data_IF_635704348323
#
_entry.id   IF_635704348323
#
_cell.length_a   1.000
_cell.length_b   1.000
_cell.length_c   1.000
_cell.angle_alpha   90.00
_cell.angle_beta   90.00
_cell.angle_gamma   90.00
#
_symmetry.space_group_name_H-M   'P 1'
#
loop_
_entity.id
_entity.type
_entity.pdbx_description
1 polymer ?
#
# COMPACT_ATOMS: atom_id res chain seq x y z
N UNK A 1 -14.68 0.49 -13.32
CA UNK A 1 -13.38 1.47 -13.71
C UNK A 1 -12.58 1.32 -13.06
N UNK A 2 -11.07 1.70 -13.04
CA UNK A 2 -10.11 1.98 -12.63
C UNK A 2 -9.11 3.07 -12.75
N UNK A 3 -7.77 3.31 -11.44
CA UNK A 3 -6.79 4.03 -11.70
C UNK A 3 -5.69 2.97 -11.30
N UNK A 4 -4.91 3.03 -12.25
CA UNK A 4 -3.41 2.53 -12.32
C UNK A 4 -3.06 3.42 -11.67
N UNK A 5 -1.80 3.48 -10.38
CA UNK A 5 -0.69 4.30 -10.69
C UNK A 5 0.31 3.72 -10.40
N UNK A 6 1.24 4.09 -10.96
CA UNK A 6 2.96 3.54 -10.38
C UNK A 6 3.97 4.27 -10.61
N UNK A 7 5.50 4.13 -10.62
CA UNK A 7 6.54 4.98 -10.71
C UNK A 7 7.26 4.73 -11.64
N UNK A 8 7.21 5.72 -12.75
CA UNK A 8 8.21 5.44 -14.00
C UNK A 8 9.36 5.20 -13.66
N UNK A 9 9.68 4.34 -13.99
CA UNK A 9 11.90 3.09 -13.14
C UNK A 9 12.81 4.87 -13.85
N UNK A 10 12.59 5.36 -14.66
CA UNK A 10 13.38 6.12 -15.17
C UNK A 10 13.80 7.40 -13.85
N UNK A 11 12.88 7.49 -13.04
CA UNK A 11 12.70 8.44 -11.60
C UNK A 11 13.09 7.51 -10.88
N UNK A 12 13.51 6.34 -10.77
CA UNK A 12 14.16 5.66 -9.53
C UNK A 12 15.18 5.43 -9.16
N UNK A 13 16.09 5.40 -10.12
CA UNK A 13 17.48 4.87 -10.48
C UNK A 13 18.81 6.09 -10.25
N UNK A 14 18.09 7.32 -10.38
CA UNK A 14 19.10 8.66 -10.54
C UNK A 14 19.27 9.33 -9.73
N UNK A 15 20.13 9.85 -9.23
CA UNK A 15 20.70 11.16 -7.92
C UNK A 15 19.55 11.68 -7.58
N UNK A 16 18.81 11.30 -6.62
CA UNK A 16 17.32 12.35 -6.22
C UNK A 16 16.38 11.54 -6.74
N UNK A 17 16.44 10.15 -7.31
CA UNK A 17 15.29 9.06 -7.74
C UNK A 17 15.05 8.82 -6.07
N UNK A 18 13.19 8.88 -6.71
CA UNK A 18 12.48 8.37 -5.38
C UNK A 18 12.61 7.04 -4.84
N UNK A 19 13.18 6.58 -4.64
CA UNK A 19 13.91 4.78 -3.69
C UNK A 19 13.23 5.61 -2.31
N UNK A 20 11.70 5.33 -1.56
CA UNK A 20 10.74 5.92 -1.15
C UNK A 20 11.36 5.12 0.28
N UNK A 21 12.18 3.95 -0.22
CA UNK A 21 12.42 2.92 1.02
C UNK A 21 14.25 3.29 1.12
N UNK A 22 14.79 3.24 0.67
CA UNK A 22 16.68 3.60 0.84
C UNK A 22 16.41 4.90 1.41
N UNK A 23 15.79 6.14 1.62
CA UNK A 23 16.18 7.37 1.94
C UNK A 23 15.08 7.47 3.29
N UNK A 24 14.05 6.36 2.97
CA UNK A 24 12.70 6.76 4.81
C UNK A 24 13.95 6.32 6.05
N UNK A 25 13.54 7.68 6.75
CA UNK A 25 14.03 7.39 7.84
C UNK A 25 12.81 6.54 9.22
N UNK A 26 11.82 5.76 8.37
CA UNK A 26 10.63 5.58 8.89
C UNK A 26 11.47 4.36 9.88
N UNK A 27 10.48 4.93 11.20
CA UNK A 27 10.78 3.64 12.42
C UNK A 27 10.96 2.42 12.18
N UNK A 28 9.92 1.86 11.33
CA UNK A 28 9.16 1.12 11.07
C UNK A 28 10.00 -0.13 9.83
N UNK A 29 10.74 0.61 9.19
CA UNK A 29 11.41 0.08 7.79
C UNK A 29 12.59 -1.02 8.79
N UNK A 30 13.21 -1.26 9.77
CA UNK A 30 13.85 -2.17 10.14
C UNK A 30 13.10 -3.43 10.64
N UNK A 31 11.96 -3.10 11.02
CA UNK A 31 11.06 -4.17 11.29
C UNK A 31 10.07 -4.85 10.61
N UNK A 32 9.89 -4.08 9.20
CA UNK A 32 9.61 -4.60 8.06
C UNK A 32 10.74 -5.24 7.23
N UNK A 33 11.83 -5.19 7.09
CA UNK A 33 13.16 -5.43 7.03
C UNK A 33 12.90 -7.01 7.37
N UNK A 34 13.14 -7.22 9.07
CA UNK A 34 13.33 -8.08 9.40
C UNK A 34 12.15 -9.09 9.54
N UNK A 35 10.97 -8.93 9.70
CA UNK A 35 9.97 -9.65 9.13
C UNK A 35 10.26 -10.37 7.62
N UNK A 36 10.41 -9.70 6.43
CA UNK A 36 10.55 -9.83 5.70
C UNK A 36 11.97 -11.43 4.96
N UNK A 37 12.83 -10.94 6.04
CA UNK A 37 14.10 -11.85 5.97
C UNK A 37 14.05 -13.17 6.64
N UNK A 38 12.95 -12.97 8.17
CA UNK A 38 12.67 -14.10 8.64
C UNK A 38 11.79 -15.22 7.80
N UNK A 39 11.01 -14.30 7.35
CA UNK A 39 10.12 -15.35 5.91
C UNK A 39 10.76 -15.92 4.55
N UNK A 40 11.82 -15.21 4.36
CA UNK A 40 12.96 -15.54 3.38
C UNK A 40 13.25 -16.74 3.97
N UNK A 41 13.70 -17.04 5.13
CA UNK A 41 14.40 -18.00 5.69
C UNK A 41 14.00 -18.96 6.09
N UNK A 42 12.53 -18.91 6.14
CA UNK A 42 11.28 -19.74 6.07
C UNK A 42 11.20 -20.49 5.04
N UNK A 43 11.13 -19.75 3.91
CA UNK A 43 11.25 -20.11 2.60
C UNK A 43 12.12 -21.11 2.52
N UNK A 44 13.40 -20.93 2.51
CA UNK A 44 14.65 -21.48 2.15
C UNK A 44 14.54 -23.06 2.95
N UNK A 45 14.39 -23.28 3.83
CA UNK A 45 13.90 -24.40 4.73
C UNK A 45 13.04 -25.19 4.42
N UNK A 46 11.87 -24.69 3.64
CA UNK A 46 10.88 -25.54 3.28
C UNK A 46 11.03 -26.83 2.62
N UNK A 47 10.41 -28.14 3.42
CA UNK A 47 10.44 -28.97 2.05
C UNK A 47 9.40 -29.23 0.78
N UNK A 48 9.69 -29.84 -0.13
CA UNK A 48 8.80 -29.82 -1.32
C UNK A 48 7.79 -30.41 -1.67
N UNK A 49 7.78 -30.95 -0.38
CA UNK A 49 6.04 -31.96 -0.22
C UNK A 49 4.58 -30.90 0.18
N UNK A 50 4.66 -29.66 0.46
CA UNK A 50 3.82 -28.60 0.78
C UNK A 50 3.68 -27.49 -0.04
N UNK A 51 3.52 -27.65 -1.39
CA UNK A 51 2.74 -26.97 -2.39
C UNK A 51 1.97 -25.82 -1.80
N UNK A 52 0.93 -25.76 -1.50
CA UNK A 52 0.07 -24.86 -1.08
C UNK A 52 0.57 -24.25 0.11
N UNK A 53 1.29 -24.69 1.01
CA UNK A 53 1.99 -23.48 2.10
C UNK A 53 2.94 -22.57 1.79
N UNK A 54 3.48 -23.23 0.55
CA UNK A 54 4.72 -22.59 -0.03
C UNK A 54 4.09 -21.74 -0.81
N UNK A 55 3.48 -21.67 -1.74
CA UNK A 55 2.65 -20.45 -2.53
C UNK A 55 1.72 -19.65 -1.08
N UNK A 56 1.48 -19.67 0.02
CA UNK A 56 1.02 -18.80 1.29
C UNK A 56 2.31 -18.28 1.44
N UNK A 57 3.26 -18.86 1.59
CA UNK A 57 4.28 -18.25 2.69
C UNK A 57 5.35 -17.32 1.29
N UNK A 58 4.83 -17.93 -0.12
CA UNK A 58 5.41 -16.44 -1.34
C UNK A 58 4.70 -15.35 -0.95
N UNK A 59 3.30 -15.91 -0.92
CA UNK A 59 2.58 -13.99 -1.41
C UNK A 59 2.97 -13.57 0.29
N UNK A 60 2.64 -14.05 1.63
CA UNK A 60 3.16 -13.28 2.75
C UNK A 60 4.51 -12.61 2.60
N UNK A 61 5.13 -13.26 2.25
CA UNK A 61 6.61 -12.70 1.94
C UNK A 61 6.96 -11.44 1.02
N UNK A 62 5.85 -11.38 0.32
CA UNK A 62 5.72 -10.53 -0.82
C UNK A 62 4.76 -9.39 -0.47
N UNK A 63 3.95 -9.52 0.63
CA UNK A 63 3.29 -8.66 1.62
C UNK A 63 3.79 -7.74 2.56
N UNK A 64 4.95 -8.66 2.97
CA UNK A 64 5.80 -8.45 4.25
C UNK A 64 6.90 -7.31 3.57
N UNK A 65 7.05 -7.42 2.04
CA UNK A 65 8.14 -6.24 1.66
C UNK A 65 7.94 -5.26 1.77
N UNK A 66 9.01 -4.14 2.15
CA UNK A 66 8.64 -2.95 2.25
C UNK A 66 7.92 -1.93 1.12
N UNK A 67 8.15 -2.10 -0.06
CA UNK A 67 7.58 -1.57 -0.89
C UNK A 67 6.03 -1.87 -1.25
N UNK A 68 5.83 -3.26 -1.13
CA UNK A 68 4.85 -3.83 -0.88
C UNK A 68 3.79 -2.91 0.66
N UNK A 69 4.19 -2.71 1.60
CA UNK A 69 3.76 -1.74 2.45
C UNK A 69 3.45 -0.52 2.52
N UNK A 70 4.47 0.49 1.95
CA UNK A 70 4.58 1.62 1.53
C UNK A 70 3.58 1.99 0.38
N UNK A 71 3.06 0.90 -0.87
CA UNK A 71 2.29 1.79 -1.73
C UNK A 71 1.21 1.11 -1.14
N UNK A 72 0.95 0.20 -0.17
CA UNK A 72 -0.68 -0.33 0.26
C UNK A 72 -0.50 1.45 1.38
N UNK A 73 -0.05 1.34 1.78
CA UNK A 73 -0.35 2.75 2.98
C UNK A 73 -0.57 3.57 1.96
N UNK A 74 0.15 3.85 0.93
CA UNK A 74 0.21 5.20 -0.06
C UNK A 74 -1.71 5.23 -0.60
N UNK A 75 -2.00 4.18 -1.03
CA UNK A 75 -3.29 3.62 -1.28
C UNK A 75 -4.32 3.49 -0.52
N UNK A 76 -4.01 3.73 0.87
CA UNK A 76 -5.20 4.03 1.77
C UNK A 76 -5.24 5.56 2.10
N UNK A 77 -4.32 6.48 2.25
CA UNK A 77 -4.67 7.31 2.11
C UNK A 77 -5.10 8.42 1.10
N UNK A 78 -4.61 7.71 0.03
CA UNK A 78 -5.28 8.17 -1.05
C UNK A 78 -6.46 8.01 -1.32
N UNK A 79 -7.25 7.22 -0.98
CA UNK A 79 -8.51 6.23 -1.06
C UNK A 79 -9.40 7.47 -0.26
N UNK A 80 -8.67 6.95 1.38
CA UNK A 80 -9.34 8.52 2.34
C UNK A 80 -9.66 9.59 2.08
N UNK A 81 -8.49 10.27 0.62
CA UNK A 81 -8.71 11.68 0.66
C UNK A 81 -9.28 11.72 -0.82
N UNK A 82 -9.52 10.88 -1.71
CA UNK A 82 -10.26 10.39 -3.00
C UNK A 82 -11.68 11.06 -2.37
N UNK A 83 -11.91 10.36 -1.41
CA UNK A 83 -13.69 10.09 -0.95
C UNK A 83 -14.19 11.03 -0.45
N UNK A 84 -13.29 12.02 0.17
CA UNK A 84 -13.68 13.49 0.71
C UNK A 84 -14.19 14.56 -0.39
N UNK A 85 -12.95 14.31 -1.23
CA UNK A 85 -12.90 15.41 -2.83
C UNK A 85 -13.85 15.03 -3.42
N UNK A 86 -14.09 13.71 -3.69
CA UNK A 86 -15.27 13.17 -4.76
C UNK A 86 -16.72 13.25 -4.27
N UNK A 87 -16.95 12.49 -3.09
CA UNK A 87 -18.26 12.56 -2.28
C UNK A 87 -18.76 11.01 -2.93
N UNK A 88 -17.97 10.36 -3.53
CA UNK A 88 -17.82 8.87 -3.31
C UNK A 88 -17.98 8.11 -1.96
N UNK A 89 -18.78 7.04 -1.78
CA UNK A 89 -18.74 6.70 -0.37
C UNK A 89 -17.35 5.80 -0.60
N UNK A 90 -16.41 5.14 0.59
CA UNK A 90 -15.34 4.86 0.81
C UNK A 90 -15.64 3.11 0.36
N UNK A 91 -17.12 2.96 0.55
CA UNK A 91 -17.25 0.98 0.27
C UNK A 91 -17.52 1.16 -1.22
N UNK A 92 -17.65 1.72 -1.81
CA UNK A 92 -17.81 1.86 -3.02
C UNK A 92 -16.14 1.67 -4.33
N UNK A 93 -15.46 1.73 -3.75
CA UNK A 93 -13.96 1.89 -3.72
C UNK A 93 -13.81 0.03 -3.70
N UNK A 94 -13.12 -0.22 -4.20
CA UNK A 94 -11.28 -1.28 -4.20
C UNK A 94 -10.52 -1.12 -4.21
N UNK A 95 -9.52 -1.93 -3.72
CA UNK A 95 -7.64 -1.36 -3.72
C UNK A 95 -6.87 -2.85 -4.40
N UNK A 96 -6.20 -2.31 -5.15
CA UNK A 96 -5.18 -3.58 -4.87
C UNK A 96 -3.50 -3.29 -5.42
N UNK A 97 -2.56 -3.72 -4.47
CA UNK A 97 -1.28 -3.35 -4.92
C UNK A 97 -0.39 -4.77 -5.18
N UNK A 98 0.06 -4.09 -5.97
CA UNK A 98 1.08 -5.05 -6.75
C UNK A 98 2.69 -4.61 -6.44
N UNK A 99 2.80 -5.45 -6.13
CA UNK A 99 5.06 -6.02 -5.37
C UNK A 99 5.50 -6.72 -6.41
N UNK A 100 6.35 -6.76 -7.35
CA UNK A 100 6.55 -8.54 -7.88
C UNK A 100 7.98 -7.97 -8.47
N UNK A 101 9.06 -8.61 -8.27
CA UNK A 101 10.25 -8.65 -8.45
C UNK A 101 10.51 -9.03 -9.71
N UNK A 102 11.11 -8.70 -10.88
CA UNK A 102 11.09 -8.93 -12.07
C UNK A 102 12.89 -9.71 -12.34
N UNK A 103 11.95 -11.14 -12.64
CA UNK A 103 12.94 -12.06 -12.35
C UNK A 103 14.11 -12.31 -13.12
N UNK A 104 14.42 -11.16 -14.23
CA UNK A 104 15.27 -11.35 -15.47
C UNK A 104 16.22 -9.96 -15.01
N UNK A 105 15.73 -8.78 -14.62
CA UNK A 105 16.48 -7.66 -14.22
C UNK A 105 16.50 -7.93 -12.75
N UNK A 106 15.87 -7.84 -11.88
CA UNK A 106 16.34 -8.26 -10.16
C UNK A 106 15.13 -6.60 -9.85
N UNK A 107 15.05 -6.10 -10.14
CA UNK A 107 14.10 -5.04 -10.22
C UNK A 107 13.01 -5.13 -9.92
N UNK A 108 12.10 -4.35 -9.01
CA UNK A 108 10.47 -4.25 -8.54
C UNK A 108 9.55 -4.08 -9.10
N UNK A 109 8.56 -4.27 -9.76
CA UNK A 109 7.36 -3.52 -10.42
C UNK A 109 6.44 -3.69 -9.19
N UNK A 110 6.27 -2.12 -9.14
CA UNK A 110 4.98 -1.71 -7.99
C UNK A 110 4.19 -0.72 -8.50
N UNK A 111 2.73 -0.54 -7.74
CA UNK A 111 2.31 0.37 -8.10
C UNK A 111 0.52 -0.31 -7.29
N UNK A 112 -0.06 0.72 -7.55
CA UNK A 112 -1.93 0.45 -7.04
C UNK A 112 -3.02 0.27 -7.97
N UNK A 113 -3.49 -0.27 -8.24
CA UNK A 113 -4.80 -0.45 -8.71
C UNK A 113 -6.01 0.11 -7.94
N UNK A 114 -6.50 1.18 -8.10
CA UNK A 114 -7.57 2.00 -7.18
C UNK A 114 -8.86 1.81 -8.02
N UNK A 115 -10.67 1.24 -7.90
CA UNK A 115 -11.27 0.28 -8.70
C UNK A 115 -12.57 0.75 -8.27
N UNK A 116 -13.70 0.54 -9.21
CA UNK A 116 -15.17 0.74 -8.05
C UNK A 116 -15.61 -0.77 -8.32
N UNK A 117 -16.17 -0.81 -6.83
CA UNK A 117 -16.07 -2.55 -6.81
C UNK A 117 -18.05 -1.94 -7.27
N UNK A 118 -18.84 -1.20 -6.78
CA UNK A 118 -20.24 -1.08 -6.61
C UNK A 118 -20.96 -0.63 -7.88
N UNK A 119 -21.30 -1.88 -8.91
CA UNK A 119 -21.77 -1.75 -9.92
C UNK A 119 -23.45 -0.50 -9.71
N UNK A 120 -23.42 0.74 -9.88
CA UNK A 120 -24.98 0.92 -10.56
C UNK A 120 -25.69 1.65 -9.33
N UNK A 121 -24.89 2.03 -8.14
CA UNK A 121 -25.60 2.77 -6.91
C UNK A 121 -25.08 4.37 -6.65
N UNK A 122 -23.87 4.64 -7.34
CA UNK A 122 -23.67 6.09 -7.26
C UNK A 122 -23.40 6.55 -8.77
N UNK A 123 -24.08 6.14 -10.06
CA UNK A 123 -25.14 6.58 -11.46
C UNK A 123 -23.65 6.60 -12.09
N UNK A 124 -22.61 6.70 -12.09
CA UNK A 124 -21.42 7.68 -12.55
C UNK A 124 -20.81 7.05 -13.78
N UNK A 125 -20.65 6.08 -15.01
CA UNK A 125 -20.29 5.99 -15.81
C UNK A 125 -19.02 7.11 -16.51
N UNK A 126 -17.88 6.75 -16.14
CA UNK A 126 -16.51 7.96 -16.06
C UNK A 126 -16.41 8.83 -14.86
N UNK A 127 -17.12 8.42 -13.76
CA UNK A 127 -16.40 9.50 -12.79
C UNK A 127 -15.13 8.88 -11.86
N UNK A 128 -15.04 7.71 -11.62
CA UNK A 128 -13.72 7.91 -11.18
C UNK A 128 -12.48 8.10 -12.62
N UNK A 129 -12.28 7.58 -13.50
CA UNK A 129 -11.36 7.82 -14.36
C UNK A 129 -11.62 9.58 -14.86
N UNK A 130 -12.61 10.45 -14.75
CA UNK A 130 -12.56 11.74 -14.28
C UNK A 130 -12.15 12.73 -13.67
N UNK A 131 -11.90 12.14 -13.04
CA UNK A 131 -10.81 12.29 -11.42
C UNK A 131 -9.02 12.00 -11.80
N UNK A 132 -9.08 11.27 -12.80
CA UNK A 132 -7.32 10.92 -12.97
C UNK A 132 -6.98 12.00 -13.53
N UNK A 133 -7.57 12.98 -14.28
CA UNK A 133 -7.05 14.44 -14.56
C UNK A 133 -5.68 14.64 -13.81
N UNK A 134 -4.77 15.31 -14.31
CA UNK A 134 -3.19 15.38 -13.54
C UNK A 134 -3.55 16.58 -13.02
N UNK A 135 -4.40 17.57 -13.09
CA UNK A 135 -4.48 18.98 -11.77
C UNK A 135 -5.32 18.12 -10.56
N UNK A 136 -6.35 17.32 -10.70
CA UNK A 136 -6.82 16.95 -9.34
C UNK A 136 -5.93 15.98 -8.36
N UNK A 137 -5.41 14.76 -9.66
CA UNK A 137 -4.20 14.11 -9.20
C UNK A 137 -3.33 15.02 -8.43
N UNK A 138 -2.91 16.07 -9.04
CA UNK A 138 -1.40 16.50 -8.06
C UNK A 138 -2.10 17.25 -6.70
N UNK A 139 -3.37 17.53 -7.00
CA UNK A 139 -3.66 17.98 -5.77
C UNK A 139 -3.92 17.07 -4.59
N UNK A 140 -4.51 15.67 -5.12
CA UNK A 140 -4.63 14.53 -3.99
C UNK A 140 -3.61 14.45 -3.90
N UNK A 141 -2.44 13.81 -4.33
CA UNK A 141 -1.35 13.46 -3.73
C UNK A 141 -0.90 14.66 -2.69
N UNK A 142 -0.47 15.61 -3.36
CA UNK A 142 -0.09 16.92 -2.14
C UNK A 142 -0.76 16.75 -0.63
N UNK A 143 -2.16 16.96 -0.98
CA UNK A 143 -3.15 16.78 0.11
C UNK A 143 -2.56 15.37 1.09
N UNK A 144 -2.41 14.45 0.21
CA UNK A 144 -2.27 13.03 0.65
C UNK A 144 -0.59 12.77 1.47
N UNK A 145 0.66 13.33 0.81
CA UNK A 145 1.66 13.61 1.24
C UNK A 145 1.53 14.69 2.86
N UNK A 146 0.81 15.81 2.75
CA UNK A 146 0.69 16.31 4.41
C UNK A 146 0.23 15.37 4.78
N UNK A 147 -1.34 14.98 4.90
CA UNK A 147 -1.96 14.36 5.94
C UNK A 147 -1.39 12.54 6.68
N UNK A 148 0.16 12.33 5.74
CA UNK A 148 0.91 11.27 6.13
C UNK A 148 1.74 11.58 7.63
N UNK A 149 1.84 13.21 7.73
CA UNK A 149 3.31 13.32 8.43
C UNK A 149 2.37 14.20 9.82
N UNK A 150 0.64 13.27 10.08
CA UNK A 150 0.03 13.33 11.20
C UNK A 150 -0.98 12.67 11.23
N UNK A 151 -1.58 12.34 12.29
CA UNK A 151 -2.77 11.63 12.84
C UNK A 151 -3.40 12.69 13.51
N UNK A 152 -4.70 12.72 14.08
CA UNK A 152 -5.70 12.93 14.89
C UNK A 152 -5.69 11.96 15.99
N UNK A 153 -5.16 11.02 15.82
CA UNK A 153 -4.56 10.24 17.85
C UNK A 153 -3.01 10.15 18.37
N UNK A 154 -2.56 11.57 17.88
CA UNK A 154 -0.90 11.63 17.98
C UNK A 154 -0.98 12.37 19.64
N UNK A 155 -0.04 11.68 20.25
CA UNK A 155 1.27 11.01 19.91
C UNK A 155 1.01 9.41 20.06
N UNK A 156 -0.15 8.92 20.53
CA UNK A 156 -0.41 7.38 20.29
C UNK A 156 -0.22 6.79 19.03
N UNK A 157 -0.39 7.07 18.20
CA UNK A 157 -0.43 6.58 16.63
C UNK A 157 1.41 6.80 16.26
N UNK A 158 1.42 7.97 16.73
CA UNK A 158 3.14 8.34 15.86
C UNK A 158 4.16 7.50 16.90
N UNK A 159 3.67 7.30 17.84
CA UNK A 159 4.80 6.25 19.06
C UNK A 159 4.55 5.03 18.89
N UNK A 160 3.68 4.42 18.26
CA UNK A 160 3.76 3.04 17.95
C UNK A 160 4.48 2.16 17.22
N UNK A 161 4.23 1.37 18.28
CA UNK A 161 5.58 -0.09 17.51
C UNK A 161 4.56 -1.23 16.34
N UNK A 162 4.99 -1.52 15.69
CA UNK A 162 4.37 -2.81 14.89
C UNK A 162 4.71 -4.02 15.57
N UNK A 163 4.05 -4.57 16.19
CA UNK A 163 4.20 -5.90 16.43
C UNK A 163 4.85 -7.01 15.64
N UNK A 164 5.64 -7.59 15.68
CA UNK A 164 6.48 -8.18 14.49
C UNK A 164 5.49 -9.75 14.65
N UNK A 165 4.61 -10.37 15.38
CA UNK A 165 3.47 -11.33 15.06
C UNK A 165 2.84 -10.90 14.42
N UNK A 166 2.07 -9.95 14.71
CA UNK A 166 0.64 -9.53 13.94
C UNK A 166 0.97 -9.08 12.60
N UNK A 167 2.17 -8.12 12.37
CA UNK A 167 1.88 -7.41 11.34
C UNK A 167 1.22 -6.19 11.30
N UNK A 168 0.68 -5.45 12.38
CA UNK A 168 -0.08 -4.76 13.16
C UNK A 168 0.32 -3.70 13.65
N UNK A 169 0.24 -2.33 13.79
CA UNK A 169 -0.19 -1.41 15.04
C UNK A 169 0.79 0.01 14.47
N UNK A 170 1.57 0.06 13.35
CA UNK A 170 1.91 1.19 12.94
C UNK A 170 1.02 2.18 12.41
N UNK A 171 -0.21 1.70 12.26
CA UNK A 171 -1.23 2.68 12.12
C UNK A 171 -2.51 2.59 13.14
N UNK A 172 -3.23 3.38 12.92
CA UNK A 172 -4.77 3.38 13.66
C UNK A 172 -5.74 3.78 12.84
N UNK A 173 -7.39 3.13 13.40
CA UNK A 173 -8.15 3.74 12.77
C UNK A 173 -8.45 5.02 12.28
N UNK A 174 -7.99 6.08 13.12
CA UNK A 174 -7.94 7.39 12.50
C UNK A 174 -6.93 7.90 11.83
N UNK A 175 -6.04 6.88 11.01
CA UNK A 175 -5.35 7.72 10.21
C UNK A 175 -5.17 6.64 8.60
N UNK A 176 -5.29 5.02 8.80
CA UNK A 176 -5.37 4.49 7.58
C UNK A 176 -6.45 3.27 7.23
N UNK A 177 -6.75 3.32 8.13
CA UNK A 177 -8.07 1.79 8.42
C UNK A 177 -9.03 1.80 7.34
N UNK A 178 -9.49 1.12 6.25
CA UNK A 178 -10.50 1.40 4.90
C UNK A 178 -11.56 0.33 5.53
N UNK A 179 -12.76 0.47 5.14
CA UNK A 179 -14.00 -0.73 4.99
C UNK A 179 -13.11 -1.84 5.14
N UNK A 180 -13.18 -2.94 5.41
CA UNK A 180 -12.75 -4.89 5.07
C UNK A 180 -13.49 -5.00 3.47
N UNK A 181 -14.60 -4.54 3.13
CA UNK A 181 -14.49 -4.77 1.75
C UNK A 181 -13.64 -3.98 0.45
N UNK A 182 -13.14 -2.41 1.18
CA UNK A 182 -12.63 -1.92 0.31
C UNK A 182 -10.98 -2.29 0.04
N UNK A 183 -10.45 -2.93 1.58
CA UNK A 183 -9.42 -3.21 1.43
C UNK A 183 -9.34 -5.02 1.64
N UNK A 184 -8.16 -5.31 0.13
CA UNK A 184 -8.03 -6.87 -0.07
C UNK A 184 -7.45 -7.55 0.53
N UNK A 185 -6.44 -6.87 1.60
CA UNK A 185 -5.38 -7.47 2.64
C UNK A 185 -6.24 -7.07 4.09
N UNK A 186 -7.10 -7.00 4.09
CA UNK A 186 -7.73 -6.90 5.87
C UNK A 186 -6.90 -5.91 6.57
N UNK A 187 -6.89 -4.65 5.98
CA UNK A 187 -5.69 -3.46 7.00
C UNK A 187 -4.54 -4.04 6.98
N UNK A 188 -4.12 -5.51 6.93
CA UNK A 188 -2.65 -5.50 7.48
C UNK A 188 -1.37 -4.72 6.74
N UNK A 189 -0.56 -5.34 7.21
CA UNK A 189 1.06 -4.65 6.56
C UNK A 189 0.70 -2.63 5.88
N UNK A 190 0.49 -2.37 6.71
CA UNK A 190 0.71 -0.72 6.67
C UNK A 190 0.87 0.17 7.67
N UNK A 191 1.98 1.16 7.74
CA UNK A 191 2.67 1.71 8.15
C UNK A 191 2.77 3.21 8.24
#
# INVERSE_FOLDING_TARGET
>A
EGIFIDIIESNIDGPGGLNPIDNSSSKNLDTWVSINNKLNEHLTNFSEHDLLRKDELEQEITKSNSRFVWWHTLCHKLLLNLTVDSGFSIVSFGERTYCKKNKRTGKYQSGILIYTSATGSDGTLGGLVSLAKKEFMTELFKKTAKGILSCSNDPVCSERKIAEDKKEGSCCHACELLSETTCNYQNRNLD
#
